data_IF_257326537871
#
_entry.id   IF_257326537871
#
_cell.length_a   1.000
_cell.length_b   1.000
_cell.length_c   1.000
_cell.angle_alpha   90.00
_cell.angle_beta   90.00
_cell.angle_gamma   90.00
#
_symmetry.space_group_name_H-M   'P 1'
#
loop_
_entity.id
_entity.type
_entity.pdbx_description
1 polymer ?
#
# COMPACT_ATOMS: atom_id res chain seq x y z
N UNK A 1 -12.94 35.54 12.52
CA UNK A 1 -12.01 34.58 13.48
C UNK A 1 -12.47 33.17 13.90
N UNK A 2 -12.75 32.37 12.67
CA UNK A 2 -13.71 30.90 13.40
C UNK A 2 -12.91 30.10 14.24
N UNK A 3 -13.51 30.38 15.37
CA UNK A 3 -12.84 29.51 16.99
C UNK A 3 -12.83 28.13 16.15
N UNK A 4 -11.73 27.51 16.16
CA UNK A 4 -10.97 26.11 15.93
C UNK A 4 -10.97 24.91 16.35
N UNK A 5 -12.05 25.17 17.85
CA UNK A 5 -12.23 24.91 18.64
C UNK A 5 -13.73 23.61 18.08
N UNK A 6 -12.11 21.98 18.37
CA UNK A 6 -13.21 21.11 17.72
C UNK A 6 -12.94 20.73 16.18
N UNK A 7 -11.77 21.36 15.69
CA UNK A 7 -11.67 20.94 13.78
C UNK A 7 -11.37 19.73 14.13
N UNK A 8 -10.91 18.00 13.55
CA UNK A 8 -10.63 17.42 13.70
C UNK A 8 -9.40 17.27 12.04
N UNK A 9 -8.56 18.34 12.55
CA UNK A 9 -7.31 18.58 11.28
C UNK A 9 -6.16 18.50 12.70
N UNK A 10 -5.71 16.75 12.13
CA UNK A 10 -4.30 16.55 13.16
C UNK A 10 -3.06 16.63 12.20
N UNK A 11 -2.34 17.71 11.39
CA UNK A 11 -1.26 18.03 11.24
C UNK A 11 -0.18 17.22 12.41
N UNK A 12 0.98 16.72 11.47
CA UNK A 12 2.34 15.44 12.04
C UNK A 12 2.85 16.22 13.08
N UNK A 13 2.80 16.71 13.69
CA UNK A 13 3.20 17.34 15.40
C UNK A 13 2.27 17.16 16.53
N UNK A 14 0.85 17.08 15.92
CA UNK A 14 0.04 16.46 17.42
C UNK A 14 -0.62 14.83 17.25
N UNK A 15 -0.22 14.07 16.29
CA UNK A 15 -0.09 12.74 16.51
C UNK A 15 0.38 12.11 17.41
N UNK A 16 0.15 12.49 18.64
CA UNK A 16 -0.10 11.47 20.27
C UNK A 16 -1.02 10.78 19.86
N UNK A 17 -0.66 9.73 19.86
CA UNK A 17 -1.37 7.89 19.77
C UNK A 17 -2.81 8.58 20.73
N UNK A 18 -3.86 8.95 20.07
CA UNK A 18 -5.21 9.02 21.73
C UNK A 18 -6.09 8.13 20.45
N UNK A 19 -5.79 7.40 19.47
CA UNK A 19 -7.04 6.77 18.93
C UNK A 19 -6.54 5.33 19.58
N UNK A 20 -7.69 4.69 20.31
CA UNK A 20 -7.83 3.68 20.58
C UNK A 20 -7.66 2.58 19.54
N UNK A 21 -8.46 2.97 18.34
CA UNK A 21 -8.64 1.90 16.86
C UNK A 21 -6.76 1.64 16.45
N UNK A 22 -6.59 -0.09 16.91
CA UNK A 22 -5.71 -0.95 15.86
C UNK A 22 -5.54 -0.96 14.92
N UNK A 23 -6.66 -0.15 14.31
CA UNK A 23 -6.83 -0.33 12.59
C UNK A 23 -6.97 1.07 12.01
N UNK A 24 -5.95 1.06 10.88
CA UNK A 24 -6.27 2.26 9.91
C UNK A 24 -6.73 1.95 8.50
N UNK A 25 -7.34 2.88 7.84
CA UNK A 25 -7.61 3.32 6.24
C UNK A 25 -6.89 3.90 5.55
N UNK A 26 -5.57 3.78 4.96
CA UNK A 26 -4.97 4.87 3.94
C UNK A 26 -4.93 4.96 2.95
N UNK A 27 -5.16 6.44 2.27
CA UNK A 27 -5.11 6.85 0.65
C UNK A 27 -3.86 7.88 0.87
N UNK A 28 -3.36 7.90 -0.34
CA UNK A 28 -2.54 8.17 -0.57
C UNK A 28 -2.65 8.97 -1.88
N UNK A 29 -2.16 10.52 -1.78
CA UNK A 29 -2.94 11.22 -3.24
C UNK A 29 -1.91 12.89 -3.27
N UNK A 30 -1.44 13.05 -4.48
CA UNK A 30 -0.62 14.01 -4.33
C UNK A 30 -1.01 15.14 -3.67
N UNK A 31 -2.06 15.84 -3.96
CA UNK A 31 -3.07 16.76 -3.14
C UNK A 31 -4.73 16.08 -2.40
N UNK A 32 -4.63 16.46 -1.35
CA UNK A 32 -5.99 16.20 -0.71
C UNK A 32 -7.04 17.15 -1.43
N UNK A 33 -8.36 16.53 -1.71
CA UNK A 33 -9.40 17.15 -2.64
C UNK A 33 -10.50 17.21 -2.62
N UNK A 34 -11.87 17.70 -2.78
CA UNK A 34 -12.79 16.71 -2.99
C UNK A 34 -13.22 15.83 -3.83
N UNK A 35 -12.34 15.08 -5.10
CA UNK A 35 -12.57 13.82 -5.46
C UNK A 35 -12.27 12.68 -4.53
N UNK A 36 -11.99 13.02 -3.37
CA UNK A 36 -11.86 11.85 -2.39
C UNK A 36 -13.00 11.69 -1.43
N UNK A 37 -14.12 13.13 -2.10
CA UNK A 37 -15.52 12.53 -1.09
C UNK A 37 -15.91 11.27 -1.17
N UNK A 38 -16.36 10.82 -1.95
CA UNK A 38 -17.00 9.38 -2.62
C UNK A 38 -16.42 8.56 -2.32
N UNK A 39 -14.98 8.07 -1.61
CA UNK A 39 -14.66 6.96 -1.37
C UNK A 39 -14.96 7.21 0.48
N UNK A 40 -14.86 8.61 1.15
CA UNK A 40 -15.28 8.45 2.25
C UNK A 40 -16.72 8.11 2.67
N UNK A 41 -17.53 8.76 1.76
CA UNK A 41 -18.98 8.42 1.60
C UNK A 41 -19.38 6.94 1.85
N UNK A 42 -18.37 5.76 0.66
CA UNK A 42 -18.79 4.90 0.26
C UNK A 42 -18.10 4.40 1.39
N UNK A 43 -16.90 4.37 1.93
CA UNK A 43 -16.86 3.64 3.47
C UNK A 43 -17.80 3.76 4.84
N UNK A 44 -18.67 5.11 5.20
CA UNK A 44 -19.37 5.11 5.62
C UNK A 44 -20.77 4.25 5.22
N UNK A 45 -20.88 4.35 4.31
CA UNK A 45 -22.33 3.77 3.48
C UNK A 45 -22.16 1.56 3.06
N UNK A 46 -20.92 1.52 3.11
CA UNK A 46 -20.90 0.37 2.75
C UNK A 46 -19.81 -0.55 3.82
N UNK A 47 -19.27 0.15 4.51
CA UNK A 47 -17.87 -0.78 5.68
C UNK A 47 -18.60 -1.05 6.57
N UNK A 48 -18.85 -2.03 7.32
CA UNK A 48 -19.44 -2.67 8.61
C UNK A 48 -18.56 -2.41 9.85
N UNK A 49 -17.69 -1.22 10.09
CA UNK A 49 -17.03 -1.36 11.27
C UNK A 49 -17.73 -0.43 11.95
N UNK A 50 -18.56 0.28 11.97
CA UNK A 50 -19.07 1.09 12.36
C UNK A 50 -18.35 2.31 13.09
N UNK A 51 -17.64 2.72 11.89
CA UNK A 51 -17.32 4.22 11.67
C UNK A 51 -15.67 4.20 12.53
N UNK A 52 -15.24 3.09 13.47
CA UNK A 52 -14.49 2.83 14.01
C UNK A 52 -13.17 3.15 13.55
N UNK A 53 -12.80 2.79 12.37
CA UNK A 53 -11.64 2.49 11.50
C UNK A 53 -11.51 4.18 11.05
N UNK A 54 -10.31 4.88 11.50
CA UNK A 54 -9.57 6.43 11.01
C UNK A 54 -9.00 6.12 9.51
N UNK A 55 -9.63 7.47 9.00
CA UNK A 55 -8.68 7.01 7.43
C UNK A 55 -7.66 8.07 7.23
N UNK A 56 -6.68 7.85 7.12
CA UNK A 56 -5.62 8.50 7.07
C UNK A 56 -4.86 8.89 5.18
N UNK A 57 -4.76 10.42 5.26
CA UNK A 57 -4.72 11.19 3.93
C UNK A 57 -3.22 11.12 3.86
N UNK A 58 -2.78 10.36 3.20
CA UNK A 58 -1.31 10.93 2.81
C UNK A 58 -1.24 11.77 2.01
N UNK A 59 0.03 12.59 2.08
CA UNK A 59 -0.40 13.90 0.67
C UNK A 59 1.45 14.22 0.14
N UNK A 60 2.24 14.73 -0.84
CA UNK A 60 2.78 15.25 -1.34
C UNK A 60 2.95 16.77 -1.77
N UNK A 61 1.77 17.02 -1.09
CA UNK A 61 1.82 18.59 -1.31
C UNK A 61 0.80 19.44 -0.40
N UNK A 62 1.34 20.83 -0.41
CA UNK A 62 0.06 21.43 0.88
C UNK A 62 -0.95 21.62 0.09
N UNK A 63 -2.56 20.86 1.37
CA UNK A 63 -3.41 21.19 1.10
C UNK A 63 -3.98 22.54 1.64
N UNK A 64 -4.86 22.40 0.89
CA UNK A 64 -6.17 23.89 0.73
C UNK A 64 -6.31 23.49 2.24
N UNK A 65 -6.75 24.54 3.30
CA UNK A 65 -7.75 24.14 4.28
C UNK A 65 -9.01 24.02 3.73
N UNK A 66 -9.59 24.40 2.96
CA UNK A 66 -10.92 24.24 2.24
C UNK A 66 -11.44 22.72 2.31
N UNK A 67 -10.06 22.24 1.36
CA UNK A 67 -10.46 20.42 1.09
C UNK A 67 -10.46 20.06 2.34
N UNK A 68 -9.52 19.71 3.03
CA UNK A 68 -9.33 19.32 4.02
C UNK A 68 -10.65 19.96 5.13
N UNK A 69 -11.16 20.76 5.15
CA UNK A 69 -12.74 21.02 6.10
C UNK A 69 -13.90 20.20 5.39
N UNK A 70 -13.65 20.61 3.81
CA UNK A 70 -15.08 19.52 2.98
C UNK A 70 -14.84 17.67 3.41
N UNK A 71 -13.34 17.41 3.20
CA UNK A 71 -13.63 16.14 3.13
C UNK A 71 -13.10 15.71 4.85
N UNK A 72 -13.45 16.11 5.68
CA UNK A 72 -13.46 15.61 7.09
C UNK A 72 -15.12 16.49 7.57
N UNK A 73 -15.79 16.80 7.14
CA UNK A 73 -17.27 17.28 7.07
C UNK A 73 -17.86 16.31 6.47
N UNK A 74 -17.46 15.79 5.25
CA UNK A 74 -17.99 14.80 4.39
C UNK A 74 -18.18 13.02 4.89
N UNK A 75 -17.74 12.82 6.03
CA UNK A 75 -17.72 11.51 6.50
C UNK A 75 -17.48 11.42 7.92
N UNK A 76 -18.73 10.28 8.85
CA UNK A 76 -18.62 10.07 10.35
C UNK A 76 -17.23 10.27 10.85
N UNK A 77 -16.34 9.00 10.46
CA UNK A 77 -14.81 8.85 10.58
C UNK A 77 -14.41 10.06 11.16
N UNK A 78 -12.63 9.79 11.84
CA UNK A 78 -11.57 10.72 11.74
C UNK A 78 -10.88 10.70 10.53
N UNK A 79 -10.94 11.73 10.18
CA UNK A 79 -9.93 12.24 8.95
C UNK A 79 -8.82 12.49 9.44
N UNK A 80 -7.64 12.02 9.31
CA UNK A 80 -6.08 12.27 9.61
C UNK A 80 -5.45 12.81 8.32
N UNK A 81 -4.56 13.75 8.50
CA UNK A 81 -4.00 14.25 7.01
C UNK A 81 -2.19 14.02 7.82
N UNK A 82 -1.32 13.52 6.60
CA UNK A 82 0.24 13.45 6.93
C UNK A 82 1.00 13.59 5.95
N UNK A 83 1.53 14.96 5.70
CA UNK A 83 2.32 15.14 4.95
C UNK A 83 4.03 14.12 4.60
N UNK A 84 3.72 13.97 3.56
CA UNK A 84 4.81 12.81 3.40
C UNK A 84 5.94 12.99 2.35
N UNK A 85 6.01 14.40 1.79
CA UNK A 85 6.81 14.98 0.54
C UNK A 85 7.82 14.91 0.78
N UNK A 86 8.69 15.22 2.31
CA UNK A 86 10.35 14.85 2.58
C UNK A 86 10.83 13.49 2.27
N UNK A 87 9.99 12.67 2.83
CA UNK A 87 10.48 11.11 2.65
C UNK A 87 9.88 10.52 1.18
N UNK A 88 9.04 10.81 0.74
CA UNK A 88 8.23 10.69 -0.75
C UNK A 88 9.79 10.21 -1.52
N UNK A 89 10.29 11.28 -2.09
CA UNK A 89 10.69 11.97 -3.17
C UNK A 89 12.17 11.42 -3.10
N UNK A 90 12.79 10.72 -1.98
CA UNK A 90 14.16 9.97 -1.87
C UNK A 90 14.39 8.95 -2.50
N UNK A 91 15.40 8.93 -3.11
CA UNK A 91 15.88 8.27 -3.78
C UNK A 91 16.92 7.02 -2.87
N UNK A 92 17.09 5.72 -2.97
CA UNK A 92 18.08 4.78 -2.49
C UNK A 92 19.35 5.14 -2.27
N UNK A 93 20.33 5.00 -1.65
CA UNK A 93 21.36 4.91 -1.59
C UNK A 93 22.37 4.86 -2.83
N UNK A 94 23.49 5.53 -3.13
CA UNK A 94 24.13 5.89 -4.03
C UNK A 94 23.52 5.36 -5.76
N UNK A 95 22.22 5.61 -5.51
CA UNK A 95 20.88 5.85 -7.09
C UNK A 95 21.43 7.19 -7.66
N UNK A 96 22.16 6.69 -9.08
CA UNK A 96 22.38 7.97 -10.08
C UNK A 96 20.86 7.96 -10.73
N UNK A 97 20.02 9.60 -10.48
CA UNK A 97 19.31 9.99 -11.01
C UNK A 97 19.58 10.29 -12.25
N UNK A 98 20.75 11.41 -12.51
CA UNK A 98 20.97 11.22 -13.72
C UNK A 98 21.25 10.56 -14.53
N UNK A 99 22.19 9.94 -14.30
CA UNK A 99 23.01 8.75 -15.49
C UNK A 99 21.56 7.38 -15.72
N UNK A 100 20.91 7.17 -14.62
CA UNK A 100 20.20 5.89 -14.68
C UNK A 100 19.10 5.87 -16.04
N UNK A 101 18.89 4.84 -16.45
CA UNK A 101 17.72 4.51 -17.55
C UNK A 101 16.77 4.26 -16.65
N UNK A 102 15.44 4.47 -17.41
CA UNK A 102 14.65 3.75 -16.81
C UNK A 102 13.82 3.60 -18.14
N UNK A 103 12.96 1.92 -17.82
CA UNK A 103 12.10 1.69 -19.04
C UNK A 103 10.50 2.07 -19.01
N UNK A 104 10.05 3.07 -18.12
CA UNK A 104 9.32 3.51 -18.05
C UNK A 104 9.40 4.55 -17.25
N UNK A 105 8.13 5.43 -18.23
CA UNK A 105 7.90 7.24 -18.39
C UNK A 105 6.63 7.38 -18.31
N UNK A 106 5.97 7.49 -17.33
CA UNK A 106 4.37 8.09 -17.28
C UNK A 106 4.27 9.03 -16.04
N UNK A 107 3.40 9.98 -16.12
CA UNK A 107 3.82 11.52 -15.22
C UNK A 107 5.05 11.95 -14.40
N UNK A 108 5.82 11.71 -15.44
CA UNK A 108 7.63 12.62 -15.12
C UNK A 108 8.62 10.91 -15.42
N UNK A 109 10.02 11.51 -15.20
CA UNK A 109 11.06 10.35 -15.27
C UNK A 109 11.03 9.35 -13.89
N UNK A 110 10.37 9.57 -12.68
CA UNK A 110 10.27 8.94 -11.39
C UNK A 110 9.38 8.75 -10.35
N UNK A 111 7.80 9.67 -10.90
CA UNK A 111 6.94 9.89 -9.89
C UNK A 111 6.07 8.66 -9.95
N UNK A 112 6.14 7.59 -10.80
CA UNK A 112 5.70 6.52 -10.77
C UNK A 112 6.47 5.31 -9.30
N UNK A 113 7.86 5.31 -9.85
CA UNK A 113 8.81 4.69 -8.98
C UNK A 113 8.77 4.79 -7.64
N UNK A 114 8.91 6.32 -7.41
CA UNK A 114 8.72 6.95 -5.99
C UNK A 114 7.46 6.26 -5.32
N UNK A 115 6.27 5.90 -5.80
CA UNK A 115 4.86 6.00 -5.43
C UNK A 115 5.42 3.81 -5.11
N UNK A 116 5.86 3.25 -5.80
CA UNK A 116 6.03 1.82 -6.12
C UNK A 116 6.63 1.96 -4.37
N UNK A 117 8.02 2.54 -4.64
CA UNK A 117 9.50 2.34 -3.48
C UNK A 117 8.36 2.65 -2.01
N UNK A 118 7.63 3.74 -2.15
CA UNK A 118 7.02 3.96 -0.99
C UNK A 118 6.07 2.79 -0.26
N UNK A 119 4.90 2.78 -1.18
CA UNK A 119 4.22 1.61 -0.39
C UNK A 119 4.87 0.21 -0.54
N UNK A 120 6.02 -0.15 -1.00
CA UNK A 120 6.93 -1.34 -0.79
C UNK A 120 7.86 -1.34 0.52
N UNK A 121 8.24 -0.04 0.76
CA UNK A 121 9.39 -0.14 1.66
C UNK A 121 8.90 1.27 2.47
N UNK A 122 9.39 2.57 1.95
CA UNK A 122 8.54 3.44 2.86
C UNK A 122 7.69 3.81 3.89
N UNK A 123 6.57 3.24 3.90
CA UNK A 123 5.61 3.02 4.44
C UNK A 123 5.55 2.12 5.00
N UNK A 124 6.08 1.48 5.21
CA UNK A 124 5.85 0.62 6.43
C UNK A 124 7.19 0.99 7.48
N UNK A 125 8.35 2.01 7.08
CA UNK A 125 8.92 2.51 8.12
C UNK A 125 8.46 3.73 8.95
N UNK A 126 7.34 4.23 8.23
CA UNK A 126 6.61 4.79 9.19
C UNK A 126 6.63 5.16 10.87
N UNK A 127 6.76 6.05 11.51
CA UNK A 127 6.73 6.16 12.65
C UNK A 127 5.61 6.13 12.98
N UNK A 128 4.74 6.68 11.90
CA UNK A 128 3.50 7.40 12.34
C UNK A 128 2.33 5.96 12.53
N UNK A 129 2.80 5.11 11.89
CA UNK A 129 1.81 3.92 11.96
C UNK A 129 2.06 2.69 12.94
N UNK A 130 3.50 3.12 14.05
CA UNK A 130 3.25 2.43 14.93
C UNK A 130 2.00 2.20 16.05
N UNK A 131 1.61 1.10 16.23
CA UNK A 131 0.63 0.69 17.14
C UNK A 131 -0.90 0.62 16.64
N UNK A 132 -0.65 0.43 15.12
CA UNK A 132 -1.91 -0.09 14.21
C UNK A 132 -1.78 -1.30 13.84
N UNK A 133 -2.62 -1.97 14.29
CA UNK A 133 -2.42 -3.51 13.63
C UNK A 133 -2.82 -4.05 12.43
N UNK A 134 -4.01 -3.28 12.12
CA UNK A 134 -4.32 -3.53 10.65
C UNK A 134 -4.44 -2.61 9.79
N UNK A 135 -3.61 -2.12 8.78
CA UNK A 135 -3.96 -1.43 7.49
C UNK A 135 -4.50 -1.92 6.50
N UNK A 136 -5.49 -0.75 6.25
CA UNK A 136 -6.23 -1.08 4.61
C UNK A 136 -5.63 0.03 3.51
N UNK A 137 -4.81 -0.65 2.67
CA UNK A 137 -4.66 0.76 1.59
C UNK A 137 -5.85 0.77 0.46
N UNK A 138 -6.49 2.08 0.37
CA UNK A 138 -7.41 2.51 -0.93
C UNK A 138 -6.51 2.93 -2.12
N UNK A 139 -6.68 2.88 -3.10
CA UNK A 139 -5.95 4.42 -3.78
C UNK A 139 -7.34 5.39 -4.42
N UNK A 140 -6.68 6.47 -4.56
CA UNK A 140 -7.60 7.46 -4.11
C UNK A 140 -9.03 7.55 -5.38
N UNK A 141 -8.46 6.47 -6.13
CA UNK A 141 -10.22 6.04 -7.48
C UNK A 141 -10.91 4.45 -6.70
N UNK A 142 -10.70 4.62 -5.96
CA UNK A 142 -11.10 3.04 -5.47
C UNK A 142 -12.18 3.65 -5.07
N UNK A 143 -13.41 2.12 -5.07
CA UNK A 143 -14.64 2.16 -5.48
C UNK A 143 -14.76 0.56 -4.57
N UNK A 144 -15.36 1.12 -3.08
CA UNK A 144 -16.72 -0.27 -2.64
C UNK A 144 -17.82 -0.08 -3.06
N UNK A 145 -18.04 -1.05 -3.75
CA UNK A 145 -19.74 -1.44 -3.98
C UNK A 145 -20.37 -2.75 -3.19
N UNK A 146 -21.47 -2.06 -2.91
CA UNK A 146 -22.76 -2.90 -2.11
C UNK A 146 -21.97 -2.66 -0.64
N UNK A 147 -22.29 -3.88 0.09
CA UNK A 147 -21.95 -4.16 1.53
C UNK A 147 -20.90 -5.01 1.73
N UNK A 148 -19.96 -4.57 2.33
CA UNK A 148 -18.43 -4.71 2.87
C UNK A 148 -18.69 -5.48 4.60
N UNK A 149 -18.01 -6.22 4.30
CA UNK A 149 -17.71 -6.81 6.11
C UNK A 149 -16.94 -6.01 6.55
N UNK A 150 -16.68 -6.76 7.82
CA UNK A 150 -15.81 -5.98 8.67
C UNK A 150 -14.52 -6.73 8.74
N UNK A 151 -13.36 -6.20 7.39
CA UNK A 151 -12.57 -7.00 7.12
C UNK A 151 -11.35 -6.92 8.28
N UNK A 152 -11.33 -6.26 8.89
CA UNK A 152 -10.07 -6.22 9.90
C UNK A 152 -10.63 -7.15 11.53
N UNK A 153 -11.99 -7.88 11.45
CA UNK A 153 -12.07 -8.87 12.56
C UNK A 153 -12.07 -9.72 12.14
N UNK A 154 -12.56 -9.91 10.69
CA UNK A 154 -11.94 -11.08 9.71
C UNK A 154 -10.55 -11.50 10.10
N UNK A 155 -9.38 -10.59 9.71
CA UNK A 155 -7.92 -10.76 9.75
C UNK A 155 -7.87 -11.21 11.22
N UNK A 156 -8.03 -10.38 12.07
CA UNK A 156 -8.09 -11.47 13.49
C UNK A 156 -8.53 -12.20 13.76
N UNK A 157 -9.55 -12.65 13.35
CA UNK A 157 -10.76 -13.81 13.64
C UNK A 157 -9.88 -15.17 12.93
N UNK A 158 -9.51 -15.20 11.81
CA UNK A 158 -8.07 -15.44 10.82
C UNK A 158 -6.57 -15.60 11.21
N UNK A 159 -6.24 -14.81 12.13
CA UNK A 159 -5.30 -14.58 12.57
C UNK A 159 -4.05 -14.07 11.23
N UNK A 160 -4.72 -13.61 10.12
CA UNK A 160 -4.26 -13.60 8.77
C UNK A 160 -3.07 -12.28 9.18
N UNK A 161 -2.34 -12.39 7.95
CA UNK A 161 -1.72 -11.07 7.84
C UNK A 161 -1.36 -10.66 6.60
N UNK A 162 -2.21 -11.12 5.67
CA UNK A 162 -2.41 -10.17 3.84
C UNK A 162 -4.34 -10.56 3.87
N UNK A 163 -4.56 -9.22 3.26
CA UNK A 163 -6.02 -9.89 2.79
C UNK A 163 -5.69 -9.27 1.10
N UNK A 164 -5.96 -10.35 0.44
CA UNK A 164 -5.43 -9.96 -1.00
C UNK A 164 -6.77 -9.55 -1.76
N UNK A 165 -6.41 -8.42 -2.86
CA UNK A 165 -7.42 -8.40 -3.75
C UNK A 165 -7.26 -9.03 -5.04
N UNK A 166 -7.83 -8.84 -6.07
CA UNK A 166 -7.84 -10.13 -7.48
C UNK A 166 -6.02 -9.90 -7.69
N UNK A 167 -6.08 -11.17 -8.25
CA UNK A 167 -4.86 -11.35 -9.47
C UNK A 167 -4.94 -11.26 -10.41
N UNK A 168 -3.65 -10.55 -10.72
CA UNK A 168 -3.57 -10.08 -12.31
C UNK A 168 -2.34 -10.10 -12.71
N UNK A 169 -1.74 -9.62 -13.74
CA UNK A 169 -0.07 -10.04 -14.62
C UNK A 169 -0.09 -9.08 -15.07
N UNK A 170 1.29 -9.15 -14.61
CA UNK A 170 2.77 -8.12 -15.88
C UNK A 170 3.14 -8.28 -17.01
N UNK A 171 2.74 -7.77 -17.52
CA UNK A 171 3.70 -8.63 -18.98
C UNK A 171 5.00 -7.70 -19.18
N UNK A 172 5.70 -8.66 -20.07
CA UNK A 172 7.22 -8.07 -19.80
C UNK A 172 7.07 -7.35 -21.11
N UNK A 173 6.37 -7.44 -21.94
CA UNK A 173 6.20 -6.47 -23.19
C UNK A 173 5.67 -5.08 -23.11
N UNK A 174 5.06 -5.14 -21.87
CA UNK A 174 3.91 -3.95 -21.49
C UNK A 174 5.36 -2.98 -20.52
N UNK A 175 6.07 -3.64 -19.36
CA UNK A 175 7.29 -3.51 -18.57
C UNK A 175 8.47 -4.15 -18.69
N UNK A 176 9.43 -3.62 -19.68
CA UNK A 176 10.58 -4.56 -19.82
C UNK A 176 11.40 -4.31 -18.66
N UNK A 177 12.05 -5.23 -18.34
CA UNK A 177 12.98 -5.67 -17.73
C UNK A 177 12.11 -6.67 -15.77
N UNK A 178 11.31 -6.56 -16.22
CA UNK A 178 10.09 -7.08 -14.98
C UNK A 178 11.02 -8.64 -15.00
N UNK A 179 11.08 -9.33 -15.72
CA UNK A 179 11.73 -11.03 -16.05
C UNK A 179 12.87 -11.18 -15.16
N UNK A 180 13.61 -9.75 -15.45
CA UNK A 180 14.97 -9.79 -14.55
C UNK A 180 14.62 -9.96 -13.04
N UNK A 181 13.91 -9.83 -12.28
CA UNK A 181 13.28 -9.68 -10.59
C UNK A 181 13.33 -11.33 -11.03
N UNK A 182 13.03 -12.24 -11.84
CA UNK A 182 12.89 -13.62 -11.70
C UNK A 182 14.44 -13.89 -11.02
N UNK A 183 15.43 -13.71 -11.44
CA UNK A 183 16.70 -13.86 -11.76
C UNK A 183 16.99 -13.26 -9.72
N UNK A 184 16.92 -12.02 -9.75
CA UNK A 184 16.83 -11.18 -8.12
C UNK A 184 16.62 -12.16 -7.10
N UNK A 185 14.73 -12.59 -6.96
CA UNK A 185 14.72 -13.52 -6.19
C UNK A 185 15.04 -14.70 -5.51
N UNK A 186 15.62 -15.20 -7.16
CA UNK A 186 15.95 -16.98 -6.90
C UNK A 186 17.36 -16.69 -6.25
N UNK A 187 18.08 -16.01 -6.74
CA UNK A 187 19.30 -15.33 -6.14
C UNK A 187 19.41 -14.82 -4.63
N UNK A 188 18.40 -14.04 -4.09
CA UNK A 188 18.17 -13.42 -2.57
C UNK A 188 17.92 -15.24 -2.19
N UNK A 189 17.27 -15.70 -2.50
CA UNK A 189 16.38 -16.85 -1.69
C UNK A 189 17.57 -18.05 -1.93
N UNK A 190 18.25 -18.61 -2.74
CA UNK A 190 19.58 -19.05 -2.96
C UNK A 190 20.64 -18.82 -1.61
N UNK A 191 21.01 -17.07 -1.72
CA UNK A 191 22.23 -16.84 -1.18
C UNK A 191 21.70 -16.47 0.26
N UNK A 192 20.31 -16.13 0.93
CA UNK A 192 19.95 -16.38 1.83
C UNK A 192 19.52 -17.78 2.83
N UNK A 193 19.44 -18.55 2.00
CA UNK A 193 19.01 -20.17 2.42
C UNK A 193 17.19 -19.74 2.92
N UNK A 194 16.75 -18.78 2.50
CA UNK A 194 15.55 -18.58 2.52
C UNK A 194 14.28 -19.90 2.06
N UNK A 195 13.60 -20.44 3.33
CA UNK A 195 12.91 -21.81 2.60
C UNK A 195 11.53 -20.65 2.70
N UNK A 196 10.84 -20.65 1.15
CA UNK A 196 9.35 -19.94 0.63
C UNK A 196 8.61 -20.22 1.63
N UNK A 197 7.65 -19.78 2.00
CA UNK A 197 6.24 -20.56 2.69
C UNK A 197 5.07 -20.91 1.76
N UNK A 198 5.32 -20.41 0.50
CA UNK A 198 4.46 -20.46 -0.33
C UNK A 198 5.64 -20.96 -1.92
N UNK A 199 5.86 -22.54 -2.02
CA UNK A 199 6.83 -22.63 -2.78
C UNK A 199 6.20 -22.52 -4.08
N UNK A 200 5.09 -23.10 -4.76
CA UNK A 200 4.27 -23.15 -5.65
C UNK A 200 3.98 -21.99 -5.95
N UNK A 201 3.38 -20.68 -5.45
CA UNK A 201 2.87 -19.75 -5.69
C UNK A 201 4.41 -19.10 -6.64
N UNK A 202 5.34 -18.87 -5.44
CA UNK A 202 6.74 -18.60 -5.87
C UNK A 202 7.30 -19.62 -7.27
N UNK A 203 7.07 -20.34 -7.25
CA UNK A 203 7.54 -21.33 -8.77
C UNK A 203 6.65 -20.92 -9.65
N UNK A 204 5.28 -20.30 -9.78
CA UNK A 204 4.41 -20.06 -10.24
C UNK A 204 4.43 -18.64 -10.73
N UNK A 205 4.94 -17.57 -9.71
CA UNK A 205 4.71 -16.28 -10.10
C UNK A 205 5.55 -15.62 -11.18
N UNK A 206 6.21 -16.29 -12.24
CA UNK A 206 6.64 -15.75 -13.26
C UNK A 206 6.32 -17.01 -14.45
N UNK A 207 6.37 -16.72 -15.65
CA UNK A 207 6.28 -17.40 -16.69
C UNK A 207 7.17 -16.99 -18.03
N UNK A 208 7.09 -17.39 -18.98
CA UNK A 208 8.33 -16.97 -19.89
C UNK A 208 8.56 -15.09 -20.36
N UNK A 209 7.09 -14.84 -19.59
CA UNK A 209 6.81 -13.20 -20.49
C UNK A 209 5.90 -12.61 -19.67
N UNK A 210 5.41 -13.04 -18.36
CA UNK A 210 4.95 -12.15 -17.78
C UNK A 210 5.25 -12.83 -16.28
N UNK A 211 3.99 -11.38 -14.95
CA UNK A 211 4.64 -12.18 -13.78
C UNK A 211 3.29 -12.03 -12.95
N UNK A 212 2.87 -12.58 -11.89
CA UNK A 212 1.56 -12.60 -11.35
C UNK A 212 1.95 -11.56 -10.54
N UNK A 213 0.87 -10.53 -9.76
CA UNK A 213 0.96 -9.59 -8.79
C UNK A 213 -0.75 -9.89 -8.38
N UNK A 214 -0.42 -9.47 -7.17
CA UNK A 214 -1.94 -8.74 -6.19
C UNK A 214 -2.36 -7.19 -6.57
N UNK A 215 -3.84 -7.46 -7.54
CA UNK A 215 -4.03 -5.71 -7.90
C UNK A 215 -4.58 -4.94 -6.52
N UNK A 216 -3.18 -4.41 -5.94
CA UNK A 216 -2.92 -4.40 -4.77
C UNK A 216 -3.36 -2.89 -4.11
N UNK A 217 -4.23 -1.84 -5.32
CA UNK A 217 -5.13 -0.53 -5.17
C UNK A 217 -5.60 -0.83 -3.85
N UNK A 218 -6.55 -1.94 -3.37
CA UNK A 218 -6.52 -2.41 -1.92
C UNK A 218 -6.16 -3.50 -1.93
N UNK A 219 -5.98 -3.62 -0.70
CA UNK A 219 -4.72 -4.43 0.46
C UNK A 219 -5.27 -4.68 1.98
N UNK A 220 -5.20 -5.67 2.31
CA UNK A 220 -5.14 -5.38 4.26
C UNK A 220 -4.18 -5.92 4.57
N UNK A 221 -3.03 -5.22 5.31
CA UNK A 221 -1.74 -5.53 5.94
C UNK A 221 -1.75 -6.06 7.62
N UNK A 222 -1.10 -6.72 7.74
CA UNK A 222 -0.61 -6.76 9.28
C UNK A 222 0.41 -6.21 9.49
N UNK A 223 0.60 -4.68 10.02
CA UNK A 223 1.90 -4.08 10.38
C UNK A 223 2.97 -4.63 10.50
N UNK A 224 3.10 -5.68 11.66
CA UNK A 224 4.11 -6.70 12.48
C UNK A 224 4.83 -7.64 11.48
N UNK A 225 3.71 -8.23 10.77
CA UNK A 225 4.30 -9.45 10.07
C UNK A 225 5.34 -8.61 8.58
N UNK A 226 4.99 -7.00 7.82
CA UNK A 226 5.63 -6.76 7.09
C UNK A 226 6.65 -5.78 7.51
N UNK A 227 6.55 -5.57 9.44
CA UNK A 227 7.85 -5.00 9.29
C UNK A 227 9.26 -6.26 10.40
N UNK A 228 8.69 -7.52 9.88
CA UNK A 228 9.73 -8.22 10.84
C UNK A 228 11.15 -8.08 9.84
N UNK A 229 11.55 -8.12 10.48
CA UNK A 229 13.31 -8.49 10.06
C UNK A 229 14.00 -8.75 8.97
N UNK A 230 13.13 -10.09 8.32
CA UNK A 230 13.20 -11.03 7.42
C UNK A 230 12.67 -10.15 6.30
N UNK A 231 11.89 -10.06 6.43
CA UNK A 231 11.23 -9.34 5.33
C UNK A 231 11.96 -7.56 4.93
N UNK A 232 12.27 -7.33 6.13
CA UNK A 232 12.92 -5.40 6.13
C UNK A 232 14.06 -5.99 5.40
N UNK A 233 14.82 -7.20 5.42
CA UNK A 233 16.01 -7.81 4.82
C UNK A 233 15.84 -7.54 3.50
N UNK A 234 14.55 -8.51 2.94
CA UNK A 234 13.90 -8.57 1.40
C UNK A 234 13.74 -7.07 0.64
N UNK A 235 12.96 -6.22 1.64
CA UNK A 235 13.16 -5.05 0.79
C UNK A 235 13.95 -4.22 0.34
N UNK A 236 14.85 -4.68 1.37
CA UNK A 236 16.50 -3.69 1.08
C UNK A 236 17.43 -4.62 0.39
N UNK A 237 17.02 -5.77 0.23
CA UNK A 237 17.95 -6.32 -1.00
C UNK A 237 16.90 -5.99 -2.48
N UNK A 238 15.75 -5.98 -2.53
CA UNK A 238 15.15 -5.10 -3.63
C UNK A 238 15.48 -4.05 -4.20
N UNK A 239 15.47 -3.41 -2.89
CA UNK A 239 15.56 -0.81 -3.15
C UNK A 239 17.24 -1.22 -3.82
N UNK A 240 18.10 -1.84 -3.44
CA UNK A 240 19.37 -2.12 -3.50
C UNK A 240 20.03 -2.41 -4.81
N UNK A 241 18.88 -3.19 -5.81
CA UNK A 241 19.49 -3.23 -7.07
C UNK A 241 18.81 -2.10 -7.88
N UNK A 242 17.93 -1.50 -7.61
CA UNK A 242 18.16 -0.12 -8.20
C UNK A 242 16.92 -0.35 -8.89
N UNK A 243 15.78 -1.74 -8.96
CA UNK A 243 15.34 -2.21 -10.31
C UNK A 243 13.75 -1.80 -10.52
N UNK A 244 13.14 -1.05 -9.26
CA UNK A 244 12.00 -0.05 -9.07
C UNK A 244 12.24 0.85 -9.85
N UNK A 245 13.48 1.68 -9.84
CA UNK A 245 13.64 3.13 -10.81
C UNK A 245 13.99 2.31 -12.14
N UNK A 246 14.85 1.02 -12.75
CA UNK A 246 15.18 1.04 -13.92
C UNK A 246 14.14 0.46 -14.44
N UNK A 247 13.36 -0.72 -13.88
CA UNK A 247 12.69 -1.34 -14.35
C UNK A 247 11.18 -1.06 -14.26
N UNK A 248 11.24 -0.55 -13.22
CA UNK A 248 9.33 -0.24 -12.68
C UNK A 248 8.62 -1.61 -12.34
N UNK A 249 9.59 -2.18 -11.52
CA UNK A 249 9.08 -3.24 -10.94
C UNK A 249 8.25 -2.66 -9.95
N UNK A 250 6.35 -3.05 -10.03
CA UNK A 250 5.39 -2.80 -9.50
C UNK A 250 5.24 -3.11 -7.65
N UNK A 251 5.11 -2.39 -6.70
CA UNK A 251 4.52 -2.88 -5.65
C UNK A 251 3.70 -3.88 -5.22
N UNK A 252 2.58 -4.24 -6.42
CA UNK A 252 1.69 -5.30 -6.99
C UNK A 252 2.91 -6.57 -7.19
N UNK A 253 3.63 -6.73 -7.84
CA UNK A 253 4.33 -7.55 -8.01
C UNK A 253 4.98 -8.30 -6.59
N UNK A 254 6.18 -7.03 -5.97
CA UNK A 254 6.71 -7.30 -4.95
C UNK A 254 6.18 -7.54 -3.71
N UNK A 255 5.04 -7.07 -3.90
CA UNK A 255 3.56 -7.68 -2.35
C UNK A 255 3.98 -8.87 -2.68
N UNK A 256 3.38 -9.70 -3.98
CA UNK A 256 3.24 -11.07 -4.09
C UNK A 256 3.92 -11.85 -4.04
N UNK A 257 5.23 -11.20 -4.04
CA UNK A 257 6.78 -12.28 -3.80
C UNK A 257 6.86 -12.23 -2.46
N UNK A 258 6.46 -11.43 -2.00
CA UNK A 258 6.67 -11.02 -0.41
C UNK A 258 5.90 -11.79 0.33
N UNK A 259 4.58 -11.89 0.20
CA UNK A 259 3.77 -13.04 0.36
C UNK A 259 4.14 -14.28 -0.30
N UNK A 260 4.46 -14.90 -1.03
CA UNK A 260 5.05 -16.07 -1.62
C UNK A 260 6.06 -16.55 -0.54
N UNK A 261 6.87 -15.59 -0.33
CA UNK A 261 8.58 -16.04 0.36
C UNK A 261 7.94 -16.38 2.37
N UNK A 262 6.89 -15.33 2.58
CA UNK A 262 7.23 -15.09 4.08
C UNK A 262 5.60 -15.24 4.54
N UNK A 263 4.77 -15.55 3.99
CA UNK A 263 3.21 -15.95 4.72
C UNK A 263 2.90 -17.12 4.19
N UNK A 264 2.38 -17.82 5.25
CA UNK A 264 1.97 -19.30 4.70
C UNK A 264 0.57 -19.05 3.97
N UNK A 265 -0.36 -20.12 3.46
CA UNK A 265 -1.83 -19.80 2.72
C UNK A 265 -2.59 -19.53 3.78
N UNK A 266 -2.36 -20.27 4.63
CA UNK A 266 -3.57 -20.41 5.55
C UNK A 266 -4.03 -18.76 6.63
N UNK A 267 -2.78 -17.71 6.18
CA UNK A 267 -3.05 -16.52 6.55
C UNK A 267 -3.12 -15.83 5.53
N UNK A 268 -3.69 -15.96 4.44
CA UNK A 268 -3.30 -15.00 3.61
C UNK A 268 -5.07 -15.30 2.96
N UNK A 269 -5.78 -14.07 3.30
CA UNK A 269 -7.30 -14.23 2.55
C UNK A 269 -7.49 -13.45 1.20
N UNK A 270 -8.59 -14.17 1.07
CA UNK A 270 -8.75 -13.39 -0.86
C UNK A 270 -10.10 -12.81 -0.66
N UNK A 271 -10.29 -11.37 -1.13
CA UNK A 271 -11.73 -10.75 -1.47
C UNK A 271 -12.62 -11.59 -2.12
N UNK A 272 -12.25 -12.21 -3.33
CA UNK A 272 -13.04 -12.88 -4.09
C UNK A 272 -14.23 -14.27 -3.01
N UNK A 273 -13.53 -14.31 -1.90
CA UNK A 273 -14.13 -15.37 -1.06
C UNK A 273 -14.79 -15.03 0.14
N UNK A 274 -15.50 -13.55 -0.22
CA UNK A 274 -16.21 -12.47 0.58
C UNK A 274 -17.10 -11.78 0.04
N UNK A 275 -16.94 -12.10 -1.13
CA UNK A 275 -18.22 -11.39 -2.17
C UNK A 275 -18.04 -9.77 -2.06
N UNK A 276 -17.16 -9.35 -1.50
CA UNK A 276 -16.99 -7.87 -1.49
C UNK A 276 -17.33 -7.14 -2.72
N UNK A 277 -17.46 -6.43 -3.54
CA UNK A 277 -17.79 -5.72 -4.67
C UNK A 277 -16.88 -4.74 -4.28
N UNK A 278 -15.45 -4.63 -5.50
CA UNK A 278 -14.85 -3.68 -5.59
C UNK A 278 -14.52 -3.27 -7.28
N UNK A 279 -14.30 -1.86 -7.24
CA UNK A 279 -14.08 -1.54 -8.45
C UNK A 279 -12.40 -0.19 -8.37
N UNK A 280 -11.86 -0.35 -9.49
CA UNK A 280 -10.68 1.05 -9.22
C UNK A 280 -10.84 1.41 -10.91
N UNK A 281 -10.93 2.45 -11.41
CA UNK A 281 -11.78 3.27 -12.38
C UNK A 281 -12.64 2.54 -13.34
N UNK A 282 -13.63 2.33 -12.59
CA UNK A 282 -15.01 2.70 -13.19
C UNK A 282 -15.26 3.98 -13.23
#
# INVERSE_FOLDING_TARGET
MIDLGQSKIYTYESIRTSSSSKNLITILTPKPSSKLIPILQQLDSNFADNFTTNVLIMHTSEPYTADLLRLTASTRRQVLFLNVDNIFYLFPANFDPCHTKTTYRVRGKWNYQFMIRFWFKTFFELPQLQGYEYIMRLDDDSELKGKWINVFEEMRNKKAVYFANNLDIDLEKILPGTMILKNVIFEYVKNNNITAKQPEMLRDAFTSDSVHNYYNNFEVTNTEFFRRADISHWVQAVDSTHGIFKYRWGDAILRYLTVALFAEQQYVLHRRNYNMSYCHKC
#
